data_IF_156983319048
#
_entry.id   IF_156983319048
#
_cell.length_a   1.000
_cell.length_b   1.000
_cell.length_c   1.000
_cell.angle_alpha   90.00
_cell.angle_beta   90.00
_cell.angle_gamma   90.00
#
_symmetry.space_group_name_H-M   'P 1'
#
loop_
_entity.id
_entity.type
_entity.pdbx_description
1 polymer ?
#
# COMPACT_ATOMS: atom_id res chain seq x y z
N UNK A 1 24.66 -9.70 1.84
CA UNK A 1 23.96 -9.58 0.48
C UNK A 1 24.96 -10.11 -0.84
N UNK A 2 24.15 -11.63 -0.91
CA UNK A 2 24.62 -12.28 -2.26
C UNK A 2 23.99 -11.36 -3.77
N UNK A 3 24.91 -10.89 -3.87
CA UNK A 3 25.40 -10.52 -5.56
C UNK A 3 24.70 -10.79 -6.69
N UNK A 4 23.23 -10.94 -6.54
CA UNK A 4 22.76 -11.70 -7.50
C UNK A 4 22.83 -10.75 -9.14
N UNK A 5 23.73 -11.15 -10.14
CA UNK A 5 23.94 -10.32 -11.38
C UNK A 5 22.68 -9.85 -11.86
N UNK A 6 22.10 -9.00 -12.61
CA UNK A 6 20.35 -8.68 -12.94
C UNK A 6 20.46 -9.70 -14.14
N UNK A 7 19.44 -10.83 -13.92
CA UNK A 7 19.34 -11.69 -15.14
C UNK A 7 18.65 -10.62 -16.33
N UNK A 8 19.86 -10.46 -17.52
CA UNK A 8 19.17 -9.71 -18.54
C UNK A 8 17.51 -9.85 -18.71
N UNK A 9 16.91 -9.25 -18.90
CA UNK A 9 15.36 -9.57 -19.08
C UNK A 9 15.36 -9.71 -20.91
N UNK A 10 15.96 -10.08 -21.72
CA UNK A 10 15.97 -10.64 -22.62
C UNK A 10 14.66 -11.17 -22.93
N UNK A 11 14.59 -12.40 -22.43
CA UNK A 11 13.47 -12.70 -22.96
C UNK A 11 11.93 -12.60 -22.51
N UNK A 12 12.12 -11.38 -21.71
CA UNK A 12 10.73 -10.74 -21.47
C UNK A 12 10.41 -9.85 -22.61
N UNK A 13 11.84 -9.29 -22.83
CA UNK A 13 11.87 -7.98 -23.97
C UNK A 13 11.22 -8.38 -25.23
N UNK A 14 11.70 -9.83 -26.05
CA UNK A 14 10.78 -10.36 -27.04
C UNK A 14 9.67 -11.19 -26.42
N UNK A 15 9.14 -11.64 -25.80
CA UNK A 15 7.84 -11.69 -25.25
C UNK A 15 6.79 -10.48 -25.65
N UNK A 16 7.57 -9.25 -24.50
CA UNK A 16 6.45 -7.83 -24.89
C UNK A 16 6.37 -7.53 -26.25
N UNK A 17 7.26 -7.83 -27.12
CA UNK A 17 7.52 -7.52 -28.30
C UNK A 17 6.04 -7.56 -29.19
N UNK A 18 6.37 -9.73 -28.94
CA UNK A 18 6.11 -10.90 -28.98
C UNK A 18 4.09 -10.25 -29.56
N UNK A 19 3.70 -10.01 -28.41
CA UNK A 19 2.51 -9.73 -27.36
C UNK A 19 1.92 -8.64 -28.38
N UNK A 20 2.94 -7.15 -28.35
CA UNK A 20 2.35 -5.95 -29.36
C UNK A 20 1.97 -6.45 -30.77
N UNK A 21 3.00 -7.04 -31.21
CA UNK A 21 2.68 -6.95 -32.75
C UNK A 21 1.46 -8.14 -32.63
N UNK A 22 1.24 -9.05 -31.75
CA UNK A 22 0.32 -10.06 -32.04
C UNK A 22 -0.92 -8.85 -31.84
N UNK A 23 -0.94 -8.09 -30.64
CA UNK A 23 -2.42 -7.14 -30.73
C UNK A 23 -2.25 -6.51 -31.87
N UNK A 24 -1.45 -5.55 -32.64
CA UNK A 24 -1.41 -4.51 -33.79
C UNK A 24 -2.11 -5.79 -35.44
N UNK A 25 -1.64 -6.92 -35.31
CA UNK A 25 -2.00 -7.77 -36.05
C UNK A 25 -3.55 -7.67 -35.84
N UNK A 26 -4.17 -8.43 -34.62
CA UNK A 26 -5.43 -8.56 -34.42
C UNK A 26 -6.37 -7.18 -34.95
N UNK A 27 -5.50 -6.04 -34.47
CA UNK A 27 -6.25 -5.18 -34.27
C UNK A 27 -6.20 -4.71 -35.83
N UNK A 28 -5.74 -4.72 -36.59
CA UNK A 28 -5.81 -4.42 -38.17
C UNK A 28 -6.40 -5.42 -38.98
N UNK A 29 -6.44 -6.55 -38.32
CA UNK A 29 -7.24 -7.68 -39.15
C UNK A 29 -8.98 -7.40 -39.71
N UNK A 30 -9.67 -6.62 -38.76
CA UNK A 30 -11.26 -6.29 -39.18
C UNK A 30 -11.02 -5.29 -40.47
N UNK A 31 -9.92 -3.84 -39.94
CA UNK A 31 -9.73 -3.31 -41.24
C UNK A 31 -9.46 -4.03 -42.57
N UNK A 32 -8.46 -4.61 -42.69
CA UNK A 32 -7.75 -5.77 -43.84
C UNK A 32 -8.72 -6.64 -44.59
N UNK A 33 -9.94 -7.58 -43.55
CA UNK A 33 -10.90 -7.83 -44.24
C UNK A 33 -12.01 -7.20 -44.82
N UNK A 34 -12.02 -6.01 -43.74
CA UNK A 34 -12.59 -5.21 -45.07
C UNK A 34 -12.36 -4.54 -46.42
N UNK A 35 -11.46 -4.40 -46.23
CA UNK A 35 -10.86 -3.61 -47.44
C UNK A 35 -10.47 -4.65 -48.45
N UNK A 36 -10.32 -5.58 -48.12
CA UNK A 36 -10.47 -7.22 -49.04
C UNK A 36 -11.76 -7.32 -49.57
N UNK A 37 -12.89 -7.28 -49.72
CA UNK A 37 -14.24 -7.11 -49.49
C UNK A 37 -14.81 -5.94 -50.72
N UNK A 38 -14.15 -5.11 -50.40
CA UNK A 38 -15.08 -3.35 -50.89
C UNK A 38 -14.27 -3.92 -52.39
N UNK A 39 -15.90 -4.12 -53.35
CA UNK A 39 -15.37 -3.83 -55.03
C UNK A 39 -15.19 -2.17 -55.37
N UNK A 40 -14.10 -1.99 -56.25
CA UNK A 40 -13.95 -1.30 -56.71
C UNK A 40 -15.16 -0.01 -57.00
N UNK A 41 -15.97 -0.74 -57.24
CA UNK A 41 -17.04 0.25 -58.04
C UNK A 41 -17.55 1.07 -56.68
N UNK A 42 -17.87 0.24 -55.18
CA UNK A 42 -18.19 0.82 -54.27
C UNK A 42 -17.17 1.48 -53.55
N UNK A 43 -15.71 1.82 -53.94
CA UNK A 43 -15.02 2.23 -53.77
C UNK A 43 -14.63 3.72 -54.41
N UNK A 44 -15.15 3.97 -55.49
CA UNK A 44 -15.02 4.70 -55.77
C UNK A 44 -16.28 5.95 -56.16
N UNK A 45 -17.26 5.12 -55.84
CA UNK A 45 -18.79 5.71 -55.94
C UNK A 45 -19.51 6.36 -54.22
N UNK A 46 -18.47 6.77 -54.02
CA UNK A 46 -18.53 7.49 -52.49
C UNK A 46 -19.88 7.58 -51.77
N UNK A 47 -19.95 6.66 -50.72
CA UNK A 47 -21.10 5.95 -50.08
C UNK A 47 -22.20 6.99 -49.59
N UNK A 48 -22.84 6.98 -50.74
CA UNK A 48 -24.50 7.57 -49.65
C UNK A 48 -24.99 6.85 -48.93
N UNK A 49 -24.73 6.55 -47.65
CA UNK A 49 -25.39 6.43 -46.53
C UNK A 49 -26.73 6.99 -46.11
N UNK A 50 -27.40 5.50 -46.65
CA UNK A 50 -28.95 5.39 -46.64
C UNK A 50 -28.97 5.93 -44.99
N UNK A 51 -30.37 6.90 -45.19
CA UNK A 51 -29.95 7.80 -43.92
C UNK A 51 -31.84 6.93 -43.17
N UNK A 52 -31.98 5.96 -42.58
CA UNK A 52 -33.44 5.73 -42.26
C UNK A 52 -33.83 6.72 -41.54
N UNK A 53 -34.40 8.09 -41.51
CA UNK A 53 -34.95 9.02 -41.25
C UNK A 53 -35.85 8.43 -39.94
N UNK A 54 -36.13 8.50 -38.89
CA UNK A 54 -37.24 9.29 -38.20
C UNK A 54 -36.26 10.13 -37.49
N UNK A 55 -36.63 11.44 -38.10
CA UNK A 55 -36.41 12.53 -37.18
C UNK A 55 -37.55 12.88 -36.52
N UNK A 56 -37.60 12.58 -34.87
CA UNK A 56 -38.27 13.27 -34.20
C UNK A 56 -38.13 14.95 -33.76
N UNK A 57 -38.87 15.54 -34.32
CA UNK A 57 -39.04 16.98 -34.31
C UNK A 57 -38.66 17.37 -33.48
N UNK A 58 -37.59 17.80 -32.65
CA UNK A 58 -37.74 18.62 -31.07
C UNK A 58 -38.01 19.98 -31.57
N UNK A 59 -38.52 20.76 -30.60
CA UNK A 59 -38.98 21.54 -31.38
C UNK A 59 -38.27 23.13 -30.58
N UNK A 60 -37.40 22.83 -29.62
CA UNK A 60 -36.48 24.06 -28.60
C UNK A 60 -35.00 23.30 -29.14
N UNK A 61 -34.60 23.62 -30.07
CA UNK A 61 -33.17 23.51 -30.09
C UNK A 61 -32.29 25.06 -29.26
N UNK A 62 -31.66 24.76 -28.63
CA UNK A 62 -31.24 25.64 -27.32
C UNK A 62 -29.77 26.14 -28.07
N UNK A 63 -29.16 25.06 -28.54
CA UNK A 63 -27.87 25.16 -29.18
C UNK A 63 -27.69 24.06 -30.38
N UNK A 64 -27.54 25.07 -31.57
CA UNK A 64 -27.39 23.64 -32.45
C UNK A 64 -25.90 23.04 -33.00
N UNK A 65 -25.33 23.71 -32.11
CA UNK A 65 -23.86 23.33 -32.39
C UNK A 65 -24.05 21.94 -32.03
N UNK A 66 -24.06 22.05 -30.43
CA UNK A 66 -24.37 20.35 -29.59
C UNK A 66 -25.62 19.63 -29.89
N UNK A 67 -26.04 20.01 -30.38
CA UNK A 67 -27.28 19.02 -30.51
C UNK A 67 -27.25 18.46 -32.42
N UNK A 68 -26.02 19.02 -32.96
CA UNK A 68 -25.40 18.45 -34.13
C UNK A 68 -24.64 17.46 -33.97
N UNK A 69 -23.95 18.22 -33.19
CA UNK A 69 -22.30 17.00 -31.91
C UNK A 69 -22.97 15.85 -32.25
N UNK A 70 -24.03 15.64 -30.91
CA UNK A 70 -24.71 14.35 -30.19
C UNK A 70 -25.37 13.53 -31.61
N UNK A 71 -25.66 14.10 -32.36
CA UNK A 71 -26.14 13.47 -34.15
C UNK A 71 -25.25 12.93 -34.47
N UNK A 72 -23.82 13.85 -34.44
CA UNK A 72 -22.73 12.93 -35.49
C UNK A 72 -22.31 12.20 -34.90
N UNK A 73 -22.13 11.73 -33.37
CA UNK A 73 -21.64 10.68 -32.33
C UNK A 73 -23.16 9.30 -32.83
N UNK A 74 -23.95 9.48 -32.79
CA UNK A 74 -24.95 8.33 -33.41
C UNK A 74 -24.66 8.01 -34.89
N UNK A 75 -24.24 9.02 -35.76
CA UNK A 75 -24.10 7.94 -36.94
C UNK A 75 -23.06 7.40 -37.19
N UNK A 76 -22.09 7.50 -36.63
CA UNK A 76 -20.68 6.69 -36.56
C UNK A 76 -20.66 5.57 -35.12
N UNK A 77 -21.60 5.03 -34.85
CA UNK A 77 -21.73 4.25 -33.37
C UNK A 77 -20.35 3.20 -33.17
N UNK A 78 -19.65 2.38 -34.32
CA UNK A 78 -18.55 1.72 -34.09
C UNK A 78 -17.20 2.65 -33.64
N UNK A 79 -17.61 3.39 -34.30
CA UNK A 79 -16.14 4.43 -34.51
C UNK A 79 -15.84 4.98 -33.11
N UNK A 80 -17.65 5.51 -32.21
CA UNK A 80 -17.59 6.35 -31.69
C UNK A 80 -17.43 5.60 -30.19
N UNK A 81 -18.07 4.42 -30.03
CA UNK A 81 -17.64 2.75 -29.44
C UNK A 81 -16.01 2.69 -28.74
N UNK A 82 -15.71 2.42 -30.18
CA UNK A 82 -14.16 2.34 -30.02
C UNK A 82 -12.54 3.58 -29.71
N UNK A 83 -13.52 5.13 -29.55
CA UNK A 83 -12.85 6.14 -29.28
C UNK A 83 -13.18 6.30 -27.49
N UNK A 84 -14.43 5.75 -27.24
CA UNK A 84 -15.14 5.81 -25.71
C UNK A 84 -14.35 4.89 -25.16
N UNK A 85 -13.89 3.98 -25.24
CA UNK A 85 -13.35 2.44 -24.72
C UNK A 85 -12.13 2.74 -24.47
N UNK A 86 -11.38 3.32 -25.55
CA UNK A 86 -10.26 3.78 -25.82
C UNK A 86 -9.87 4.91 -24.71
N UNK A 87 -10.77 5.64 -24.17
CA UNK A 87 -10.32 6.92 -23.51
C UNK A 87 -11.04 6.63 -22.13
N UNK A 88 -12.11 5.87 -21.49
CA UNK A 88 -12.47 4.82 -20.78
C UNK A 88 -11.05 4.19 -19.97
N UNK A 89 -10.76 3.28 -20.95
CA UNK A 89 -9.43 2.55 -20.35
C UNK A 89 -8.05 3.54 -20.05
N UNK A 90 -7.92 4.59 -20.29
CA UNK A 90 -6.98 5.60 -19.88
C UNK A 90 -7.28 5.91 -18.52
N UNK A 91 -8.49 6.29 -18.67
CA UNK A 91 -9.32 7.05 -17.72
C UNK A 91 -9.20 6.12 -16.53
N UNK A 92 -9.73 4.98 -16.76
CA UNK A 92 -9.40 3.74 -15.13
C UNK A 92 -7.88 3.51 -15.01
N UNK A 93 -7.20 3.36 -16.10
CA UNK A 93 -5.41 3.13 -15.52
C UNK A 93 -5.27 4.74 -14.79
N UNK A 94 -5.40 5.70 -15.63
CA UNK A 94 -5.25 7.16 -14.54
C UNK A 94 -5.59 7.31 -13.32
N UNK A 95 -6.89 6.73 -12.78
CA UNK A 95 -7.56 6.61 -11.68
C UNK A 95 -6.95 6.09 -11.17
N UNK A 96 -6.65 4.38 -11.27
CA UNK A 96 -5.62 3.52 -10.29
C UNK A 96 -4.06 3.60 -10.16
N UNK A 97 -4.11 4.34 -10.79
CA UNK A 97 -2.34 4.58 -10.40
C UNK A 97 -2.27 5.78 -9.75
N UNK A 98 -3.16 6.73 -9.85
CA UNK A 98 -3.38 7.90 -8.82
C UNK A 98 -3.83 7.47 -7.12
N UNK A 99 -4.72 6.48 -7.34
CA UNK A 99 -5.18 5.93 -5.79
C UNK A 99 -3.72 5.24 -5.73
N UNK A 100 -3.36 4.22 -6.30
CA UNK A 100 -1.86 3.39 -5.52
C UNK A 100 -0.71 4.36 -5.62
N UNK A 101 -0.51 6.03 -6.01
CA UNK A 101 0.30 6.75 -5.58
C UNK A 101 -0.38 6.77 -3.96
N UNK A 102 -1.25 7.35 -4.06
CA UNK A 102 -1.94 7.89 -2.67
C UNK A 102 -2.22 6.79 -1.33
N UNK A 103 -1.49 5.21 -1.54
CA UNK A 103 -1.60 4.28 -0.69
C UNK A 103 0.11 4.48 -0.78
N UNK A 104 1.00 4.76 -1.29
CA UNK A 104 2.68 4.87 -1.55
C UNK A 104 2.51 6.32 0.06
N UNK A 105 1.79 7.14 -0.06
CA UNK A 105 1.96 8.14 1.08
C UNK A 105 2.09 7.81 2.15
N UNK A 106 3.00 7.18 2.74
CA UNK A 106 3.41 6.18 3.54
C UNK A 106 4.18 7.20 4.42
N UNK A 107 4.56 8.20 4.59
CA UNK A 107 5.29 9.46 5.41
C UNK A 107 5.14 9.06 7.06
N UNK A 108 3.57 9.13 7.23
CA UNK A 108 3.16 9.45 8.61
C UNK A 108 2.84 7.54 8.81
N UNK A 109 2.70 6.83 7.98
CA UNK A 109 2.43 4.96 8.28
C UNK A 109 4.04 4.67 8.87
N UNK A 110 5.00 5.06 8.02
CA UNK A 110 6.30 4.99 8.28
C UNK A 110 7.01 5.45 9.91
N UNK A 111 6.42 6.80 10.23
CA UNK A 111 6.89 7.09 11.00
C UNK A 111 6.31 6.44 12.31
N UNK A 112 4.87 6.14 12.07
CA UNK A 112 3.73 5.41 13.50
C UNK A 112 4.92 4.11 13.06
N UNK A 113 5.31 3.18 12.84
CA UNK A 113 6.19 1.94 12.46
C UNK A 113 6.87 1.57 13.73
N UNK A 114 7.84 3.02 14.16
CA UNK A 114 8.55 3.31 14.93
C UNK A 114 8.48 4.13 15.95
N UNK A 115 8.35 3.33 17.29
CA UNK A 115 8.17 3.98 18.63
C UNK A 115 9.74 4.69 19.05
N UNK A 116 10.81 4.67 18.84
CA UNK A 116 11.70 5.35 19.13
C UNK A 116 12.67 5.68 17.42
N UNK A 117 13.82 6.49 17.77
CA UNK A 117 14.68 6.48 16.64
C UNK A 117 15.89 5.90 16.79
N UNK A 118 15.81 4.69 17.60
CA UNK A 118 16.88 3.77 17.31
C UNK A 118 16.85 2.72 18.41
N UNK A 119 17.65 1.22 17.94
CA UNK A 119 17.31 -0.05 18.64
C UNK A 119 18.56 -0.23 18.98
N UNK A 120 18.76 -0.21 20.12
CA UNK A 120 20.31 -1.15 20.46
C UNK A 120 20.28 -2.57 21.31
N UNK A 121 20.35 -3.53 20.42
CA UNK A 121 20.23 -4.99 21.07
C UNK A 121 21.55 -5.85 21.35
N UNK A 122 20.94 -6.78 22.15
CA UNK A 122 22.12 -7.68 22.77
C UNK A 122 21.57 -8.85 22.48
N UNK A 123 22.16 -9.39 21.90
CA UNK A 123 21.64 -11.08 21.79
C UNK A 123 22.14 -12.25 22.89
N UNK A 124 23.32 -11.97 23.48
CA UNK A 124 23.74 -12.66 24.27
C UNK A 124 23.77 -12.43 25.74
N UNK A 125 24.62 -11.71 26.48
CA UNK A 125 24.35 -11.26 27.60
C UNK A 125 23.28 -10.53 28.39
N UNK A 126 23.00 -10.11 27.35
CA UNK A 126 22.09 -8.55 27.46
C UNK A 126 22.65 -7.13 27.69
N UNK A 127 21.94 -6.13 27.89
CA UNK A 127 23.00 -4.82 27.82
C UNK A 127 22.51 -4.55 29.94
N UNK A 128 23.87 -3.95 30.82
CA UNK A 128 23.23 -4.34 32.03
C UNK A 128 22.61 -3.06 32.21
N UNK A 129 21.75 -2.96 33.63
CA UNK A 129 21.10 -1.73 33.99
C UNK A 129 21.68 -0.46 34.00
N UNK A 130 23.29 -0.51 34.29
CA UNK A 130 24.30 0.71 34.66
C UNK A 130 24.82 1.19 33.04
N UNK A 131 24.49 0.27 32.12
CA UNK A 131 24.94 1.23 30.50
C UNK A 131 24.05 1.47 29.90
N UNK A 132 22.55 1.05 30.43
CA UNK A 132 21.64 1.99 29.86
C UNK A 132 21.25 3.18 30.50
N UNK A 133 21.71 3.51 31.86
CA UNK A 133 21.33 4.64 33.01
C UNK A 133 21.82 5.50 32.10
N UNK A 134 23.72 5.04 31.68
CA UNK A 134 24.77 5.89 30.96
C UNK A 134 24.15 6.32 29.59
N UNK A 135 23.07 5.64 28.96
CA UNK A 135 22.90 6.19 27.66
C UNK A 135 21.96 6.78 27.87
N UNK A 136 20.96 6.64 28.92
CA UNK A 136 19.71 7.88 29.13
C UNK A 136 20.14 9.18 29.69
N UNK A 137 21.33 9.43 30.40
CA UNK A 137 21.68 10.91 30.71
C UNK A 137 22.80 11.39 29.43
N UNK A 138 22.48 10.79 28.36
CA UNK A 138 23.52 11.57 27.44
C UNK A 138 22.57 12.89 26.65
N UNK A 139 23.40 13.96 26.72
CA UNK A 139 22.38 15.14 26.31
C UNK A 139 21.71 15.30 25.30
N UNK A 140 22.09 14.45 23.98
CA UNK A 140 21.16 14.05 23.26
C UNK A 140 19.74 13.15 23.01
N UNK A 141 19.77 12.89 24.30
CA UNK A 141 18.40 11.55 24.53
C UNK A 141 17.19 12.17 24.92
N UNK A 142 16.44 12.18 24.73
CA UNK A 142 14.84 12.53 25.41
C UNK A 142 14.74 11.49 26.05
N UNK A 143 14.29 10.21 25.70
CA UNK A 143 13.87 8.99 26.24
C UNK A 143 14.23 7.36 25.91
N UNK A 144 14.50 7.18 26.92
CA UNK A 144 14.96 5.94 26.92
C UNK A 144 13.78 4.65 27.01
N UNK A 145 13.66 3.82 25.99
CA UNK A 145 12.14 2.88 26.57
C UNK A 145 12.83 1.30 26.58
N UNK A 146 12.48 0.31 27.62
CA UNK A 146 13.22 -1.08 27.44
C UNK A 146 12.65 -2.18 27.28
N UNK A 147 13.20 -3.22 26.92
CA UNK A 147 12.95 -4.37 26.33
C UNK A 147 13.25 -5.66 27.00
N UNK A 148 12.98 -6.43 28.31
CA UNK A 148 13.53 -7.81 28.49
C UNK A 148 12.71 -8.80 27.97
N UNK A 149 13.46 -10.05 27.17
CA UNK A 149 12.69 -11.29 26.41
C UNK A 149 13.24 -12.14 26.82
N UNK A 150 13.29 -12.89 27.03
CA UNK A 150 13.60 -14.51 27.66
C UNK A 150 13.07 -15.69 26.61
N UNK A 151 13.51 -16.44 25.95
CA UNK A 151 13.05 -17.24 25.14
C UNK A 151 13.26 -18.91 25.61
N UNK A 152 12.49 -19.32 26.00
CA UNK A 152 12.67 -21.27 26.38
C UNK A 152 12.04 -22.03 25.05
N UNK A 153 12.89 -23.35 24.97
CA UNK A 153 12.00 -24.09 24.19
C UNK A 153 12.07 -25.40 24.98
N UNK A 154 11.19 -25.73 25.78
CA UNK A 154 11.57 -26.88 27.03
C UNK A 154 11.20 -27.91 25.82
N UNK A 155 10.80 -28.20 24.86
CA UNK A 155 10.26 -29.61 24.03
C UNK A 155 11.88 -29.91 23.33
N UNK A 156 12.54 -28.92 23.46
CA UNK A 156 13.86 -28.93 22.71
C UNK A 156 14.83 -29.29 23.71
N UNK A 157 14.62 -29.50 25.30
CA UNK A 157 15.19 -29.78 26.10
C UNK A 157 15.67 -28.84 27.22
N UNK A 158 15.61 -27.77 27.19
CA UNK A 158 15.52 -26.26 27.71
C UNK A 158 14.57 -26.57 29.48
N UNK A 159 15.86 -26.61 30.27
CA UNK A 159 15.65 -26.34 32.09
C UNK A 159 14.95 -25.07 32.35
N UNK A 160 13.74 -24.59 32.49
CA UNK A 160 12.83 -23.57 33.37
C UNK A 160 13.73 -23.22 34.05
N UNK A 161 14.11 -22.42 34.33
CA UNK A 161 14.45 -21.44 35.54
C UNK A 161 13.36 -21.27 36.82
N UNK A 162 12.11 -21.88 36.48
CA UNK A 162 11.24 -21.18 37.37
C UNK A 162 9.84 -22.31 36.85
N UNK A 163 9.08 -22.82 38.11
CA UNK A 163 7.75 -23.39 37.94
C UNK A 163 6.72 -23.09 37.46
N UNK A 164 6.20 -23.28 36.59
CA UNK A 164 5.08 -22.76 35.81
C UNK A 164 4.07 -24.34 35.68
N UNK A 165 2.48 -23.85 35.72
CA UNK A 165 1.71 -24.61 35.15
C UNK A 165 0.85 -24.84 33.61
N UNK A 166 2.02 -23.68 32.90
CA UNK A 166 1.42 -23.69 31.76
C UNK A 166 1.80 -24.95 30.71
N UNK A 167 1.02 -25.42 29.93
CA UNK A 167 1.27 -26.62 28.90
C UNK A 167 1.64 -26.11 27.73
N UNK A 168 3.69 -26.06 27.25
CA UNK A 168 3.50 -25.88 26.17
C UNK A 168 4.27 -27.09 25.37
N UNK A 169 3.71 -26.85 24.05
CA UNK A 169 3.40 -28.27 22.98
C UNK A 169 5.17 -28.32 23.06
N UNK A 170 5.65 -29.58 22.54
CA UNK A 170 7.31 -29.61 21.38
C UNK A 170 7.92 -28.72 20.91
N UNK A 171 7.05 -28.43 20.59
CA UNK A 171 7.70 -27.21 19.06
C UNK A 171 7.09 -25.31 19.40
N UNK A 172 6.77 -25.99 20.53
CA UNK A 172 6.65 -23.98 21.10
C UNK A 172 7.63 -23.41 22.28
N UNK A 173 7.38 -22.45 22.00
CA UNK A 173 8.38 -21.27 23.02
C UNK A 173 7.73 -21.31 24.16
N UNK A 174 8.18 -20.87 24.99
CA UNK A 174 7.85 -20.24 26.11
C UNK A 174 8.19 -18.86 26.32
N UNK A 175 7.93 -17.68 26.61
CA UNK A 175 8.74 -16.06 26.21
C UNK A 175 8.36 -15.71 27.73
N UNK A 176 9.61 -15.09 28.00
CA UNK A 176 9.18 -14.16 29.22
C UNK A 176 9.60 -12.80 28.99
N UNK A 177 8.47 -12.03 28.91
CA UNK A 177 8.84 -10.50 28.49
C UNK A 177 8.52 -9.35 29.67
N UNK A 178 9.27 -8.53 29.77
CA UNK A 178 8.96 -7.12 30.63
C UNK A 178 9.02 -5.75 29.55
N UNK A 179 8.64 -4.96 29.45
CA UNK A 179 8.45 -3.53 29.01
C UNK A 179 7.55 -2.97 29.34
N UNK A 180 8.35 -1.09 29.03
CA UNK A 180 8.59 -0.15 30.20
C UNK A 180 6.37 0.42 29.77
N UNK A 181 6.60 1.41 30.25
CA UNK A 181 5.37 1.88 30.26
C UNK A 181 4.75 2.08 28.59
N UNK A 182 5.76 3.02 28.07
CA UNK A 182 6.06 3.75 26.70
C UNK A 182 5.30 2.52 25.69
N UNK A 183 5.66 1.43 25.76
CA UNK A 183 5.61 -0.12 24.68
C UNK A 183 4.29 -0.31 25.07
N UNK A 184 3.85 -0.77 26.71
CA UNK A 184 2.69 -1.03 26.93
C UNK A 184 1.47 -0.04 26.48
N UNK A 185 1.44 0.76 26.63
CA UNK A 185 0.60 1.50 25.37
C UNK A 185 0.71 1.38 24.34
N UNK A 186 1.74 1.21 23.60
CA UNK A 186 1.38 0.38 21.63
C UNK A 186 0.61 -1.10 21.77
N UNK A 187 0.90 -1.77 22.51
CA UNK A 187 0.99 -3.53 22.61
C UNK A 187 0.03 -3.52 23.75
N UNK A 188 -0.82 -2.85 24.30
CA UNK A 188 -2.30 -2.84 25.07
C UNK A 188 -2.32 -1.66 25.70
N UNK A 189 -3.20 -0.74 24.34
CA UNK A 189 -3.94 0.40 24.39
C UNK A 189 -5.08 0.38 25.14
N UNK A 190 -5.78 -1.04 25.13
CA UNK A 190 -6.87 -0.88 25.23
C UNK A 190 -7.22 -1.44 27.10
N UNK A 191 -5.79 -1.86 27.73
CA UNK A 191 -6.05 -2.27 28.90
C UNK A 191 -6.11 -1.21 30.00
N UNK A 192 -7.18 -0.88 31.03
CA UNK A 192 -7.72 -0.36 31.97
C UNK A 192 -6.44 -0.17 32.70
N UNK A 193 -6.85 1.10 33.32
CA UNK A 193 -5.60 2.00 34.38
C UNK A 193 -5.16 0.88 35.17
N UNK A 194 -6.38 0.54 35.65
CA UNK A 194 -6.29 -0.04 37.12
C UNK A 194 -5.46 -1.70 36.83
N UNK A 195 -5.67 -2.23 35.58
CA UNK A 195 -4.93 -3.64 35.05
C UNK A 195 -3.18 -3.13 34.56
N UNK A 196 -3.42 -2.17 33.85
CA UNK A 196 -2.23 -1.48 34.07
C UNK A 196 -0.99 -1.05 35.35
N UNK A 197 -2.12 -0.53 36.47
CA UNK A 197 -1.34 -0.71 37.49
C UNK A 197 -0.95 -1.83 38.18
N UNK A 198 -2.07 -2.58 38.70
CA UNK A 198 -2.19 -4.19 39.00
C UNK A 198 -0.65 -4.73 38.00
N UNK A 199 -0.57 -4.72 36.54
CA UNK A 199 0.58 -5.32 36.08
C UNK A 199 2.22 -4.56 36.61
N UNK A 200 2.39 -3.54 36.93
CA UNK A 200 3.00 -2.62 37.53
C UNK A 200 3.27 -3.17 39.16
N UNK A 201 2.99 -3.46 39.37
CA UNK A 201 2.44 -3.92 40.91
C UNK A 201 2.77 -5.17 41.02
N UNK A 202 3.25 -5.88 39.70
CA UNK A 202 3.04 -7.56 39.91
C UNK A 202 2.03 -8.29 40.36
N UNK A 203 0.93 -8.11 40.62
CA UNK A 203 -0.32 -8.34 40.56
C UNK A 203 -0.91 -9.19 39.73
N UNK A 204 -0.34 -9.21 38.51
CA UNK A 204 -0.46 -10.18 37.76
C UNK A 204 0.23 -9.79 36.08
N UNK A 205 -0.61 -10.55 34.97
CA UNK A 205 0.62 -10.80 33.95
C UNK A 205 -0.18 -10.53 32.24
N UNK A 206 -0.11 -10.43 31.61
CA UNK A 206 -0.59 -9.96 30.22
C UNK A 206 -0.02 -11.65 29.17
N UNK A 207 -1.15 -11.91 28.39
CA UNK A 207 -0.79 -13.14 27.56
C UNK A 207 -0.99 -12.74 26.29
N UNK A 208 -0.29 -13.17 25.20
CA UNK A 208 0.00 -13.18 23.61
C UNK A 208 -1.14 -14.19 23.56
N UNK A 209 -2.36 -14.06 22.57
CA UNK A 209 -3.00 -14.36 21.85
C UNK A 209 -3.45 -14.39 20.34
N UNK A 210 -3.45 -14.63 19.81
CA UNK A 210 -2.95 -16.00 19.27
C UNK A 210 -1.63 -16.26 19.65
N UNK A 211 -1.33 -17.45 19.72
CA UNK A 211 0.13 -18.14 20.75
C UNK A 211 1.31 -18.26 18.82
N UNK A 212 0.52 -18.78 17.49
CA UNK A 212 1.41 -19.14 16.76
C UNK A 212 0.88 -18.53 15.37
N UNK A 213 1.65 -18.39 14.29
CA UNK A 213 1.23 -18.13 13.17
C UNK A 213 2.12 -19.21 12.92
N UNK A 214 1.45 -20.54 11.58
CA UNK A 214 1.79 -21.30 10.93
C UNK A 214 1.99 -20.42 9.44
N UNK A 215 3.00 -20.17 8.74
CA UNK A 215 3.42 -20.45 7.10
C UNK A 215 3.34 -21.63 6.14
N UNK A 216 2.06 -20.48 5.43
CA UNK A 216 1.40 -21.59 4.46
C UNK A 216 0.36 -21.74 4.57
N UNK A 217 -0.21 -22.61 5.35
CA UNK A 217 -1.34 -22.33 6.20
C UNK A 217 -1.91 -22.07 7.11
N UNK A 218 -2.56 -21.02 7.10
CA UNK A 218 -2.46 -19.89 8.40
C UNK A 218 -3.36 -20.95 9.31
N UNK A 219 -3.10 -21.68 10.06
CA UNK A 219 -3.44 -22.54 11.71
C UNK A 219 -3.14 -20.98 12.60
N UNK A 220 -3.88 -19.99 12.82
CA UNK A 220 -3.91 -19.43 14.14
C UNK A 220 -4.57 -20.09 15.08
N UNK A 221 -3.80 -20.67 16.27
CA UNK A 221 -3.78 -21.14 17.17
C UNK A 221 -4.17 -20.34 18.47
N UNK A 222 -4.85 -20.37 19.06
CA UNK A 222 -5.87 -19.64 20.25
C UNK A 222 -4.86 -20.35 21.61
N UNK A 223 -4.32 -19.44 22.45
CA UNK A 223 -4.75 -20.14 23.80
C UNK A 223 -5.94 -20.82 24.47
N UNK A 224 -6.38 -21.54 25.21
CA UNK A 224 -7.24 -21.46 26.32
C UNK A 224 -7.36 -20.63 27.40
N UNK A 225 -6.18 -20.09 27.60
CA UNK A 225 -6.11 -18.85 28.40
C UNK A 225 -7.46 -17.32 28.27
N UNK A 226 -7.78 -17.31 29.25
CA UNK A 226 -9.04 -16.10 29.42
C UNK A 226 -8.45 -14.92 30.28
N UNK A 227 -9.16 -13.65 30.38
CA UNK A 227 -9.05 -12.75 31.09
C UNK A 227 -9.47 -13.00 32.41
N UNK A 228 -9.09 -13.13 33.59
CA UNK A 228 -8.93 -13.22 34.74
C UNK A 228 -8.53 -15.06 35.52
N UNK A 229 -7.89 -16.32 34.32
CA UNK A 229 -7.46 -17.24 34.67
C UNK A 229 -6.30 -16.86 35.02
N UNK A 230 -5.68 -17.69 35.89
CA UNK A 230 -4.56 -17.35 36.65
C UNK A 230 -3.32 -18.37 36.06
N UNK A 231 -2.07 -18.12 36.38
CA UNK A 231 -0.84 -18.42 35.93
C UNK A 231 -0.06 -18.85 37.19
N UNK A 232 0.74 -19.98 37.08
CA UNK A 232 2.03 -20.19 38.05
C UNK A 232 3.09 -19.61 37.20
N UNK A 233 3.79 -19.11 38.18
CA UNK A 233 5.42 -18.55 37.94
C UNK A 233 6.27 -18.30 39.05
N UNK A 234 6.70 -18.98 38.58
CA UNK A 234 7.62 -19.95 40.61
C UNK A 234 6.65 -19.71 41.37
N UNK A 235 7.00 -18.99 42.40
CA UNK A 235 5.86 -19.15 43.72
C UNK A 235 5.13 -18.47 43.83
N UNK A 236 4.68 -17.74 42.71
CA UNK A 236 3.55 -16.42 42.48
C UNK A 236 2.56 -17.11 41.76
N UNK A 237 0.93 -17.01 41.74
CA UNK A 237 -0.24 -17.29 41.31
C UNK A 237 -0.26 -15.59 40.45
N UNK A 238 -0.03 -15.49 38.70
CA UNK A 238 -0.53 -14.18 38.68
C UNK A 238 -2.11 -14.49 37.44
N UNK A 239 -2.85 -13.38 37.90
CA UNK A 239 -4.20 -13.31 37.08
C UNK A 239 -3.43 -12.94 35.72
N UNK A 240 -4.00 -13.26 34.92
CA UNK A 240 -4.29 -12.80 33.02
C UNK A 240 -5.39 -11.64 33.40
N UNK A 241 -4.73 -10.15 33.34
CA UNK A 241 -4.95 -9.49 33.38
C UNK A 241 -5.81 -8.43 32.13
N UNK A 242 -4.83 -9.07 30.79
CA UNK A 242 -5.33 -9.16 29.49
C UNK A 242 -4.60 -9.97 28.44
N UNK A 243 -5.39 -9.71 26.61
CA UNK A 243 -4.76 -10.46 26.43
C UNK A 243 -4.32 -9.51 24.88
N UNK A 244 -3.23 -9.58 24.78
CA UNK A 244 -2.43 -8.83 23.63
C UNK A 244 -2.21 -10.06 21.99
N UNK A 245 -2.58 -9.27 21.31
CA UNK A 245 -2.76 -9.87 19.99
C UNK A 245 -0.94 -9.86 19.05
N UNK A 246 -0.43 -8.36 19.44
CA UNK A 246 0.80 -8.54 18.65
C UNK A 246 1.76 -8.93 19.74
N UNK A 247 2.95 -10.00 18.81
CA UNK A 247 4.08 -10.46 19.94
C UNK A 247 5.06 -9.06 20.08
N UNK A 248 5.82 -9.33 21.14
CA UNK A 248 6.72 -8.34 21.17
C UNK A 248 8.12 -9.29 20.97
N UNK A 249 8.90 -8.72 20.26
CA UNK A 249 10.13 -9.18 19.67
C UNK A 249 11.33 -8.34 19.51
N UNK A 250 12.33 -8.90 19.36
CA UNK A 250 13.94 -8.40 19.34
C UNK A 250 14.24 -7.96 17.86
N UNK A 251 14.74 -7.26 17.35
CA UNK A 251 14.96 -6.39 16.04
C UNK A 251 13.67 -6.80 14.87
N UNK A 252 12.54 -6.57 15.25
CA UNK A 252 11.68 -7.33 14.40
C UNK A 252 11.87 -8.47 13.83
N UNK A 253 12.66 -9.67 14.43
CA UNK A 253 12.86 -10.91 14.21
C UNK A 253 12.16 -11.72 15.40
N UNK A 254 10.93 -12.19 14.89
CA UNK A 254 10.32 -12.98 16.30
C UNK A 254 10.44 -14.05 16.13
N UNK A 255 10.65 -15.03 17.06
CA UNK A 255 9.73 -16.20 17.33
C UNK A 255 8.42 -16.22 17.82
N UNK A 256 7.58 -15.50 16.75
CA UNK A 256 6.29 -15.44 17.56
C UNK A 256 5.32 -16.91 17.53
N UNK A 257 6.06 -18.45 17.63
CA UNK A 257 5.56 -19.11 18.10
C UNK A 257 5.75 -19.72 19.13
N UNK A 258 4.52 -19.80 20.00
CA UNK A 258 4.80 -20.09 21.77
C UNK A 258 3.94 -18.97 22.35
N UNK A 259 3.68 -19.39 23.94
CA UNK A 259 3.41 -19.04 24.51
C UNK A 259 3.84 -17.34 25.42
N UNK A 260 3.79 -16.34 24.91
CA UNK A 260 4.28 -15.13 25.33
C UNK A 260 3.49 -14.89 26.74
N UNK A 261 4.46 -14.06 27.91
CA UNK A 261 3.87 -13.70 28.84
C UNK A 261 4.35 -12.68 29.36
N UNK A 262 3.67 -11.56 29.12
CA UNK A 262 4.39 -10.06 30.00
C UNK A 262 4.30 -9.69 31.44
N UNK A 263 5.30 -9.70 32.40
CA UNK A 263 5.08 -9.40 33.22
C UNK A 263 6.08 -8.35 33.98
N UNK A 264 5.74 -7.62 34.95
CA UNK A 264 6.97 -6.45 35.49
C UNK A 264 8.34 -7.01 36.11
N UNK A 265 8.96 -5.78 36.04
CA UNK A 265 10.20 -6.04 36.39
C UNK A 265 10.96 -6.86 37.21
N UNK A 266 10.17 -6.37 38.50
CA UNK A 266 10.06 -7.22 39.97
C UNK A 266 9.90 -9.07 38.99
N UNK A 267 9.05 -9.19 39.11
CA UNK A 267 8.53 -10.56 39.07
C UNK A 267 10.02 -10.93 37.08
N UNK A 268 10.32 -10.25 36.54
CA UNK A 268 10.86 -11.21 35.78
C UNK A 268 12.54 -11.04 35.67
N UNK A 269 13.22 -9.98 36.88
CA UNK A 269 14.52 -10.31 37.49
C UNK A 269 14.28 -11.25 38.30
N UNK A 270 13.62 -11.52 39.30
CA UNK A 270 13.40 -12.57 39.99
C UNK A 270 13.47 -14.13 40.08
N UNK A 271 12.81 -14.76 38.77
CA UNK A 271 12.90 -15.57 38.44
C UNK A 271 14.01 -15.59 37.24
N UNK A 272 14.84 -14.85 36.76
CA UNK A 272 15.29 -15.23 35.72
C UNK A 272 16.73 -14.61 36.83
N UNK A 273 17.34 -14.26 37.49
CA UNK A 273 18.51 -13.73 38.40
C UNK A 273 18.93 -12.89 37.50
N UNK A 274 18.38 -12.09 36.46
CA UNK A 274 19.24 -11.63 35.67
C UNK A 274 18.63 -9.62 35.53
N UNK A 275 19.25 -9.10 35.38
CA UNK A 275 18.81 -7.98 34.98
C UNK A 275 18.86 -6.67 33.88
N UNK A 276 19.34 -7.53 33.20
CA UNK A 276 19.94 -7.24 31.71
C UNK A 276 18.56 -7.00 30.81
N UNK A 277 19.46 -6.31 30.07
CA UNK A 277 18.29 -5.38 29.18
C UNK A 277 18.51 -6.31 27.51
N UNK A 278 17.05 -6.77 26.63
CA UNK A 278 17.75 -7.37 25.19
C UNK A 278 17.66 -6.67 24.58
N UNK A 279 16.81 -5.32 24.67
CA UNK A 279 16.71 -4.12 23.68
C UNK A 279 16.76 -2.99 24.46
N UNK A 280 17.17 -2.34 23.78
CA UNK A 280 16.99 -0.28 24.24
C UNK A 280 16.63 0.52 23.39
N UNK A 281 16.22 1.49 23.30
CA UNK A 281 15.35 1.80 22.37
C UNK A 281 15.04 3.29 22.67
N UNK A 282 16.65 4.02 22.54
CA UNK A 282 17.01 5.51 22.63
C UNK A 282 15.91 6.50 21.81
N UNK A 283 15.27 7.46 22.09
CA UNK A 283 14.91 8.66 21.85
C UNK A 283 15.38 9.71 21.65
N UNK A 284 15.75 10.37 20.61
CA UNK A 284 16.70 11.66 20.40
C UNK A 284 15.99 12.53 20.65
N UNK A 285 16.28 14.13 21.73
CA UNK A 285 15.98 15.52 21.23
C UNK A 285 15.44 15.89 19.83
N UNK A 286 14.40 16.67 19.47
CA UNK A 286 14.23 17.29 18.04
C UNK A 286 15.11 18.15 17.12
N UNK A 287 16.59 18.49 18.38
CA UNK A 287 17.76 19.21 17.64
C UNK A 287 19.15 18.15 18.00
N UNK A 288 19.25 17.08 18.24
CA UNK A 288 20.19 16.47 18.50
C UNK A 288 21.22 16.43 17.28
N UNK A 289 22.27 16.12 17.29
CA UNK A 289 22.91 16.04 16.12
C UNK A 289 23.15 14.56 16.16
N UNK A 290 22.53 14.07 15.00
CA UNK A 290 22.83 12.21 14.66
C UNK A 290 24.20 11.74 14.72
N UNK A 291 24.99 12.29 13.73
CA UNK A 291 26.18 12.28 13.42
C UNK A 291 27.23 12.13 14.56
N UNK A 292 27.09 12.69 15.23
CA UNK A 292 27.90 12.79 16.41
C UNK A 292 27.42 11.75 17.73
N UNK A 293 25.74 11.93 17.59
CA UNK A 293 25.31 11.23 18.73
C UNK A 293 26.03 8.73 17.82
N UNK A 294 25.37 9.03 16.73
CA UNK A 294 25.82 7.49 16.17
C UNK A 294 27.52 7.39 16.48
N UNK A 295 28.59 8.40 16.57
CA UNK A 295 29.74 8.01 16.68
C UNK A 295 29.75 7.99 18.28
N UNK A 296 29.13 8.08 18.90
CA UNK A 296 28.98 7.97 20.75
C UNK A 296 28.46 6.47 21.07
N UNK A 297 27.31 6.54 20.25
CA UNK A 297 26.71 4.54 20.66
C UNK A 297 27.61 4.07 19.83
N UNK A 298 28.02 4.11 18.92
CA UNK A 298 29.53 3.03 18.75
C UNK A 298 30.53 2.59 19.44
N UNK A 299 30.95 3.91 19.87
CA UNK A 299 32.17 3.74 21.27
C UNK A 299 31.54 3.18 22.23
N UNK A 300 30.02 3.41 22.35
CA UNK A 300 29.37 2.72 23.85
C UNK A 300 29.08 1.36 23.39
N UNK A 301 28.61 0.91 22.43
CA UNK A 301 28.04 -0.49 22.25
C UNK A 301 29.49 -1.40 21.92
N UNK A 302 30.70 -0.76 21.23
CA UNK A 302 32.16 -1.51 21.73
C UNK A 302 32.20 -1.64 23.00
N UNK A 303 32.12 -0.89 24.32
CA UNK A 303 32.67 -1.57 25.57
C UNK A 303 31.15 -2.78 25.95
N UNK A 304 30.41 -3.15 25.47
CA UNK A 304 29.69 -4.21 25.63
C UNK A 304 29.44 -5.21 24.40
N UNK A 305 30.19 -6.60 24.60
CA UNK A 305 30.36 -7.11 23.25
C UNK A 305 28.75 -7.96 22.97
N UNK A 306 28.90 -7.78 22.02
CA UNK A 306 27.30 -8.79 21.40
C UNK A 306 26.69 -7.44 21.32
N UNK A 307 26.26 -6.15 21.92
CA UNK A 307 25.62 -5.19 21.21
C UNK A 307 25.95 -4.69 20.09
N UNK A 308 24.56 -4.02 19.26
CA UNK A 308 24.83 -3.47 18.01
C UNK A 308 23.44 -2.60 18.23
N UNK A 309 23.45 -1.67 17.29
CA UNK A 309 22.27 -0.96 17.06
C UNK A 309 22.08 -0.61 15.63
N UNK A 310 20.99 -0.34 15.51
CA UNK A 310 19.89 0.06 14.30
C UNK A 310 19.48 1.61 14.66
N UNK A 311 19.58 2.06 13.17
CA UNK A 311 18.87 3.59 13.43
C UNK A 311 17.68 3.60 12.07
N UNK A 312 16.42 3.62 13.19
CA UNK A 312 15.04 3.43 13.19
C UNK A 312 14.80 4.63 12.06
N UNK A 313 15.26 6.09 11.93
CA UNK A 313 15.08 7.34 11.40
C UNK A 313 16.50 7.18 9.79
N UNK A 314 17.46 6.03 9.95
CA UNK A 314 17.91 5.64 8.57
C UNK A 314 17.02 4.92 7.81
N UNK A 315 16.20 3.79 8.99
CA UNK A 315 15.65 2.75 7.93
C UNK A 315 14.42 3.99 7.31
N UNK A 316 13.35 4.17 8.09
CA UNK A 316 12.61 5.27 7.87
C UNK A 316 13.25 5.75 6.62
N UNK A 317 13.97 6.80 6.53
CA UNK A 317 14.14 7.87 5.89
C UNK A 317 14.42 6.92 4.06
N UNK A 318 15.12 5.86 4.78
CA UNK A 318 15.36 4.68 2.67
C UNK A 318 14.27 4.13 2.34
N UNK A 319 13.32 4.10 3.28
CA UNK A 319 12.11 3.55 2.96
C UNK A 319 11.25 4.31 2.64
N UNK A 320 11.04 5.67 2.66
CA UNK A 320 9.80 6.62 2.58
C UNK A 320 11.08 7.44 1.26
N UNK A 321 11.87 7.42 0.70
CA UNK A 321 12.66 7.39 -0.62
C UNK A 321 12.35 6.28 -1.52
N UNK A 322 12.76 5.06 -0.97
CA UNK A 322 11.78 3.96 -1.78
C UNK A 322 10.83 4.34 -2.51
N UNK A 323 9.61 4.77 -1.53
CA UNK A 323 8.48 5.25 -2.04
C UNK A 323 8.31 6.70 -2.63
N UNK A 324 9.04 7.44 -2.38
CA UNK A 324 8.92 8.46 -3.13
C UNK A 324 9.74 8.19 -4.91
N UNK A 325 10.84 7.63 -4.70
CA UNK A 325 11.10 7.09 -5.99
C UNK A 325 9.84 6.13 -7.17
N UNK A 326 9.20 5.38 -6.20
CA UNK A 326 7.92 4.83 -7.10
C UNK A 326 6.81 5.67 -7.24
N UNK A 327 6.41 6.46 -6.51
CA UNK A 327 5.82 7.50 -6.64
C UNK A 327 6.14 8.38 -7.81
N UNK A 328 7.36 8.45 -7.84
CA UNK A 328 7.70 9.41 -9.58
C UNK A 328 7.95 8.61 -10.55
N UNK A 329 8.16 7.20 -10.50
CA UNK A 329 7.93 6.49 -11.57
C UNK A 329 6.23 6.63 -12.26
N UNK A 330 5.31 6.26 -10.98
CA UNK A 330 4.15 6.26 -11.40
C UNK A 330 3.53 7.74 -12.09
N UNK A 331 4.15 8.76 -10.81
CA UNK A 331 3.64 9.88 -12.10
C UNK A 331 4.15 10.21 -13.48
N UNK A 332 4.83 9.72 -13.72
CA UNK A 332 5.33 9.31 -15.41
C UNK A 332 4.96 8.98 -15.73
N UNK A 333 4.63 7.46 -15.53
CA UNK A 333 2.90 6.78 -16.63
C UNK A 333 2.12 7.28 -16.23
N UNK A 334 1.29 8.08 -15.34
CA UNK A 334 -0.04 9.17 -15.54
C UNK A 334 0.40 10.28 -16.65
N UNK A 335 1.77 11.01 -16.40
CA UNK A 335 1.88 11.82 -17.58
C UNK A 335 1.70 11.20 -19.24
N UNK A 336 2.58 10.27 -19.07
CA UNK A 336 2.36 9.32 -20.36
C UNK A 336 0.97 8.96 -21.08
N UNK A 337 0.12 8.36 -19.83
CA UNK A 337 -1.35 7.80 -20.48
C UNK A 337 -2.14 8.92 -20.56
N UNK A 338 -2.31 10.21 -20.36
CA UNK A 338 -2.89 11.19 -19.96
C UNK A 338 -1.71 12.15 -21.64
N UNK A 339 -1.10 12.12 -22.04
CA UNK A 339 -0.48 11.99 -23.58
C UNK A 339 -1.26 11.45 -24.46
N UNK A 340 -1.65 10.08 -24.32
CA UNK A 340 -2.02 9.07 -25.33
C UNK A 340 -3.19 9.64 -24.88
N UNK A 341 -4.01 10.00 -24.16
CA UNK A 341 -5.75 10.42 -24.27
C UNK A 341 -5.53 11.40 -24.85
N UNK A 342 -5.18 12.10 -25.10
CA UNK A 342 -4.78 13.38 -25.75
C UNK A 342 -4.61 13.62 -27.05
N UNK A 343 -3.61 12.77 -27.42
CA UNK A 343 -3.70 11.97 -29.06
C UNK A 343 -4.33 11.41 -29.48
N UNK A 344 -5.24 10.49 -28.96
CA UNK A 344 -6.32 9.89 -29.21
C UNK A 344 -7.81 10.97 -29.57
N UNK A 345 -7.74 11.39 -28.69
CA UNK A 345 -8.99 12.72 -28.90
C UNK A 345 -8.16 13.19 -30.39
N UNK A 346 -7.69 13.69 -30.54
CA UNK A 346 -7.14 14.70 -31.73
C UNK A 346 -7.13 13.87 -32.92
N UNK A 347 -6.64 12.46 -33.21
CA UNK A 347 -6.37 11.40 -33.71
C UNK A 347 -7.89 11.30 -34.49
N UNK A 348 -9.03 11.14 -33.51
CA UNK A 348 -10.30 10.61 -33.48
C UNK A 348 -11.07 11.57 -34.39
N UNK A 349 -10.63 12.59 -33.83
CA UNK A 349 -11.45 14.05 -34.41
C UNK A 349 -10.76 14.73 -35.66
N UNK A 350 -9.51 14.62 -36.10
CA UNK A 350 -8.83 14.65 -37.53
C UNK A 350 -9.26 13.76 -38.35
N UNK A 351 -9.33 12.34 -38.05
CA UNK A 351 -10.35 11.39 -38.68
C UNK A 351 -11.58 11.29 -38.90
N UNK A 352 -12.26 11.84 -38.06
CA UNK A 352 -14.11 12.46 -38.45
C UNK A 352 -13.83 13.64 -39.17
N UNK A 353 -13.03 14.36 -39.41
CA UNK A 353 -13.09 15.73 -39.97
C UNK A 353 -12.89 14.98 -41.48
N UNK A 354 -11.76 14.35 -41.44
CA UNK A 354 -11.36 13.91 -43.20
C UNK A 354 -12.11 13.24 -44.19
N UNK A 355 -12.87 11.93 -43.05
CA UNK A 355 -13.76 11.35 -43.00
C UNK A 355 -15.22 11.95 -44.14
N UNK A 356 -15.50 13.10 -43.64
CA UNK A 356 -16.73 14.37 -43.77
C UNK A 356 -16.65 15.30 -44.55
N UNK A 357 -15.25 15.52 -44.82
CA UNK A 357 -15.16 16.90 -45.75
C UNK A 357 -15.82 16.74 -46.94
N UNK A 358 -16.74 16.28 -47.63
CA UNK A 358 -17.70 16.50 -48.61
C UNK A 358 -18.98 17.14 -47.72
N UNK A 359 -19.57 16.62 -46.78
CA UNK A 359 -20.11 16.91 -45.53
C UNK A 359 -20.30 18.61 -45.16
N UNK A 360 -18.82 18.21 -44.96
CA UNK A 360 -18.73 19.91 -44.48
C UNK A 360 -18.85 20.80 -45.15
N UNK A 361 -18.11 20.22 -46.51
CA UNK A 361 -18.14 21.95 -48.04
C UNK A 361 -19.45 22.12 -48.46
N UNK A 362 -20.50 20.87 -48.24
CA UNK A 362 -22.22 21.02 -48.16
C UNK A 362 -22.61 22.34 -47.42
N UNK A 363 -22.12 22.08 -46.08
CA UNK A 363 -22.95 23.14 -44.63
C UNK A 363 -22.19 24.23 -44.59
N UNK A 364 -20.75 24.43 -45.49
CA UNK A 364 -20.40 25.43 -45.89
C UNK A 364 -21.12 26.28 -46.74
N UNK A 365 -21.60 25.59 -47.88
CA UNK A 365 -21.87 26.45 -48.81
C UNK A 365 -23.40 26.33 -48.95
N UNK A 366 -24.22 26.34 -47.64
CA UNK A 366 -25.50 26.51 -47.43
C UNK A 366 -25.39 27.62 -46.23
N UNK A 367 -24.23 28.00 -45.80
CA UNK A 367 -24.20 29.36 -45.18
C UNK A 367 -23.49 29.13 -43.41
N UNK A 368 -23.33 27.87 -43.56
CA UNK A 368 -22.79 27.59 -41.95
C UNK A 368 -21.28 28.29 -42.16
N UNK A 369 -21.13 28.75 -41.01
CA UNK A 369 -19.99 29.88 -40.45
C UNK A 369 -18.75 28.88 -39.80
N UNK A 370 -17.81 29.34 -40.49
CA UNK A 370 -16.40 28.35 -39.72
C UNK A 370 -16.18 28.49 -37.73
N UNK A 371 -16.79 29.12 -37.72
CA UNK A 371 -17.31 29.20 -36.08
C UNK A 371 -18.47 28.47 -35.23
N UNK A 372 -19.27 28.21 -36.46
CA UNK A 372 -20.55 27.52 -35.81
C UNK A 372 -19.84 25.64 -36.59
N UNK A 373 -19.32 25.88 -37.29
CA UNK A 373 -18.27 24.87 -37.55
C UNK A 373 -17.42 23.87 -36.28
N UNK A 374 -16.01 24.59 -36.01
CA UNK A 374 -15.63 24.81 -34.83
C UNK A 374 -16.21 24.10 -33.72
N UNK A 375 -16.62 24.66 -33.22
CA UNK A 375 -18.24 24.78 -32.11
C UNK A 375 -18.25 23.34 -31.98
N UNK A 376 -18.77 23.13 -33.41
CA UNK A 376 -19.55 21.59 -33.76
C UNK A 376 -18.55 19.91 -33.14
N UNK A 377 -17.21 20.67 -33.60
CA UNK A 377 -16.39 19.66 -32.93
C UNK A 377 -15.70 19.81 -31.44
N UNK A 378 -16.45 20.74 -31.53
CA UNK A 378 -15.37 21.02 -29.72
C UNK A 378 -16.31 20.41 -29.00
N UNK A 379 -17.84 20.56 -29.02
CA UNK A 379 -18.69 19.40 -28.43
C UNK A 379 -18.81 18.40 -28.86
N UNK A 380 -18.33 17.76 -30.21
CA UNK A 380 -18.12 16.47 -29.95
C UNK A 380 -16.77 15.65 -29.05
N UNK A 381 -15.72 16.38 -29.23
CA UNK A 381 -14.96 16.37 -28.10
C UNK A 381 -15.37 16.09 -26.55
N UNK A 382 -16.08 17.27 -26.41
CA UNK A 382 -16.29 16.97 -24.73
C UNK A 382 -17.52 16.17 -25.01
N UNK A 383 -18.03 15.42 -25.63
CA UNK A 383 -19.43 14.58 -25.02
C UNK A 383 -18.40 13.26 -25.07
N UNK A 384 -17.22 13.16 -26.24
CA UNK A 384 -16.17 12.52 -26.05
C UNK A 384 -15.86 12.04 -24.48
N UNK A 385 -15.34 13.23 -23.72
CA UNK A 385 -14.80 13.27 -22.42
C UNK A 385 -15.75 13.08 -21.35
N UNK A 386 -17.06 13.58 -21.40
CA UNK A 386 -17.79 13.69 -20.51
C UNK A 386 -18.56 12.27 -20.46
N UNK A 387 -18.55 11.35 -21.50
CA UNK A 387 -19.25 9.75 -21.91
C UNK A 387 -18.06 9.01 -21.34
N UNK A 388 -16.46 9.17 -21.02
CA UNK A 388 -15.66 8.79 -20.93
C UNK A 388 -15.38 9.11 -19.70
N UNK A 389 -15.63 9.91 -19.64
CA UNK A 389 -15.01 10.18 -17.59
C UNK A 389 -16.02 9.59 -16.28
N UNK A 390 -17.29 9.70 -16.68
CA UNK A 390 -18.39 9.01 -16.37
C UNK A 390 -18.20 7.56 -16.43
N UNK A 391 -17.80 6.78 -17.43
CA UNK A 391 -17.86 5.60 -17.46
C UNK A 391 -16.43 4.75 -16.43
N UNK A 392 -15.38 5.65 -16.91
CA UNK A 392 -14.04 5.00 -16.62
C UNK A 392 -13.81 5.55 -15.15
N UNK A 393 -14.71 6.68 -14.79
CA UNK A 393 -14.44 7.27 -12.91
C UNK A 393 -15.18 5.94 -12.32
N UNK A 394 -16.12 4.70 -12.78
CA UNK A 394 -16.64 3.82 -11.85
C UNK A 394 -15.74 2.51 -12.31
N UNK A 395 -14.98 2.55 -13.40
CA UNK A 395 -14.27 0.79 -13.34
C UNK A 395 -12.99 1.83 -12.92
N UNK A 396 -12.22 2.89 -12.86
CA UNK A 396 -11.21 3.07 -11.88
C UNK A 396 -11.42 2.98 -10.45
N UNK A 397 -12.88 3.37 -9.47
CA UNK A 397 -13.45 3.39 -8.32
C UNK A 397 -13.19 1.79 -8.23
N UNK A 398 -13.65 1.27 -8.58
CA UNK A 398 -13.94 -0.49 -8.76
C UNK A 398 -11.89 -1.29 -8.90
N UNK A 399 -11.33 -0.51 -9.61
CA UNK A 399 -9.81 -0.84 -9.30
C UNK A 399 -9.49 -0.51 -8.13
N UNK A 400 -9.54 0.47 -7.58
CA UNK A 400 -9.33 1.48 -6.47
C UNK A 400 -9.87 0.09 -5.10
N UNK A 401 -10.83 -0.69 -5.13
CA UNK A 401 -11.40 -0.92 -4.49
C UNK A 401 -10.22 -2.33 -4.42
N UNK A 402 -9.97 -2.91 -5.60
CA UNK A 402 -9.19 -3.90 -5.51
C UNK A 402 -7.72 -3.83 -5.17
N UNK A 403 -7.40 -3.14 -5.64
CA UNK A 403 -5.90 -2.62 -4.98
C UNK A 403 -5.91 -2.10 -3.05
N UNK A 404 -6.84 -1.43 -2.81
CA UNK A 404 -7.12 -1.50 -1.58
C UNK A 404 -7.28 -3.02 -0.86
N UNK A 405 -7.99 -3.75 -1.59
CA UNK A 405 -8.13 -5.28 -0.83
C UNK A 405 -7.05 -5.93 -0.63
N UNK A 406 -6.10 -5.68 -1.82
CA UNK A 406 -4.77 -6.41 -1.55
C UNK A 406 -3.85 -6.30 -0.93
N UNK A 407 -4.33 -4.77 -0.02
CA UNK A 407 -3.45 -4.43 1.34
C UNK A 407 -4.09 -5.07 2.42
N UNK A 408 -5.39 -5.08 2.56
CA UNK A 408 -5.97 -5.24 3.72
C UNK A 408 -6.85 -7.00 3.76
N UNK A 409 -6.44 -7.45 2.96
CA UNK A 409 -7.10 -9.20 2.92
C UNK A 409 -8.39 -8.91 3.02
N UNK A 410 -9.04 -7.89 2.73
CA UNK A 410 -10.24 -7.47 2.89
C UNK A 410 -11.03 -6.65 1.86
N UNK A 411 -12.15 -7.43 1.36
CA UNK A 411 -12.84 -5.93 0.23
C UNK A 411 -13.56 -5.07 1.10
N UNK A 412 -12.96 -3.99 1.35
CA UNK A 412 -13.61 -3.20 2.05
C UNK A 412 -13.80 -1.65 1.16
N UNK A 413 -14.95 -0.78 1.27
CA UNK A 413 -15.49 -0.02 0.25
C UNK A 413 -14.24 1.53 0.71
N UNK A 414 -13.38 1.60 -0.11
CA UNK A 414 -12.36 2.85 0.13
C UNK A 414 -12.61 3.42 -0.13
N UNK A 415 -12.52 5.37 0.35
CA UNK A 415 -12.90 6.57 0.25
C UNK A 415 -12.66 6.47 -1.37
N UNK A 416 -13.79 7.42 -1.86
CA UNK A 416 -13.68 7.90 -3.57
C UNK A 416 -12.71 8.99 -3.58
N UNK A 417 -12.02 8.44 -4.36
CA UNK A 417 -10.58 8.99 -4.90
C UNK A 417 -11.56 10.89 -5.78
N UNK A 418 -11.91 11.38 -5.27
CA UNK A 418 -12.64 12.20 -6.03
C UNK A 418 -11.81 13.24 -6.12
N UNK A 419 -10.59 13.76 -5.99
CA UNK A 419 -9.42 14.35 -6.49
C UNK A 419 -8.86 13.90 -8.06
N UNK A 420 -8.67 12.62 -7.64
CA UNK A 420 -8.18 11.58 -8.77
C UNK A 420 -9.19 11.55 -10.19
N UNK A 421 -10.51 11.71 -9.86
CA UNK A 421 -11.52 11.37 -10.79
C UNK A 421 -11.65 12.77 -10.95
N UNK A 422 -11.55 13.92 -10.67
CA UNK A 422 -11.94 15.40 -11.27
C UNK A 422 -10.54 15.48 -11.87
N UNK A 423 -9.35 15.26 -12.01
CA UNK A 423 -8.42 15.85 -12.79
C UNK A 423 -8.28 14.63 -14.08
N UNK A 424 -8.68 13.47 -13.63
CA UNK A 424 -8.76 12.74 -15.14
C UNK A 424 -9.63 12.87 -16.04
N UNK A 425 -10.73 13.88 -15.57
CA UNK A 425 -12.04 14.48 -16.51
C UNK A 425 -11.62 15.52 -17.14
#
# INVERSE_FOLDING_TARGET
FSSQSPKRPLPMLFASIAVILLFALLAAFPAARYASHVSPTVAMSGQTVKIKRRIKRNRNIRNFEAYYARLNLKRGRGRTAVTILSLVMSITVFVALQSFTGLLDASSSVQDMYFSDYAVTNETVGIPSEAVKTLAENDAVESVSTTRLSVFMPGAGDILPFETDLSVQSHETLQLVNVDEAQLQIYAPNLSAQDKQALKDGTGCLVKNPIAFSYGDTTVQQTDLTVGDTIQLGDRTLPVLGLIDTAITINNDGFTNGVQLIVNDEIYCSLLGNDSYSEVYPTLQDNADTDTFESWLDSWCSNYPGTHWLSYLQSSNEMIESFEQIKMLCWVLIIFIGIIGILNIINTVYSNIHTRVGEIGMQRAIGMSAASLYKTFLWEGAYYGIIASVIGAVFGYVCCIFVGAAQTDALQLVAVPVMAIVEAA
#
